data_IF_428526626288
#
_entry.id   IF_428526626288
#
_cell.length_a   1.000
_cell.length_b   1.000
_cell.length_c   1.000
_cell.angle_alpha   90.00
_cell.angle_beta   90.00
_cell.angle_gamma   90.00
#
_symmetry.space_group_name_H-M   'P 1'
#
loop_
_entity.id
_entity.type
_entity.pdbx_description
1 polymer ?
#
# COMPACT_ATOMS: atom_id res chain seq x y z
N UNK A 1 15.36 28.38 -37.59
CA UNK A 1 17.09 29.73 -37.70
C UNK A 1 17.41 29.85 -36.50
N UNK A 2 18.46 29.23 -36.41
CA UNK A 2 19.64 29.16 -35.77
C UNK A 2 19.55 30.83 -35.24
N UNK A 3 19.39 30.82 -33.50
CA UNK A 3 20.03 31.93 -32.90
C UNK A 3 21.43 31.63 -32.18
N UNK A 4 22.24 32.41 -32.86
CA UNK A 4 24.11 31.97 -32.10
C UNK A 4 24.07 33.17 -31.04
N UNK A 5 24.65 31.79 -30.29
CA UNK A 5 25.39 32.39 -28.34
C UNK A 5 25.89 33.23 -28.65
N UNK A 6 25.75 34.51 -28.81
CA UNK A 6 26.39 35.67 -28.27
C UNK A 6 26.04 36.75 -27.43
N UNK A 7 24.76 36.65 -27.45
CA UNK A 7 23.45 37.88 -26.48
C UNK A 7 23.17 36.82 -25.19
N UNK A 8 23.32 37.58 -23.83
CA UNK A 8 22.63 36.84 -22.49
C UNK A 8 21.25 37.52 -23.14
N UNK A 9 19.91 36.20 -22.71
CA UNK A 9 18.56 36.40 -23.00
C UNK A 9 17.78 35.74 -21.71
N UNK A 10 16.49 35.90 -22.19
CA UNK A 10 15.73 35.50 -20.78
C UNK A 10 15.35 33.42 -21.74
N UNK A 11 15.24 32.92 -20.36
CA UNK A 11 14.34 31.79 -20.58
C UNK A 11 13.35 31.99 -20.66
N UNK A 12 12.79 31.30 -21.84
CA UNK A 12 11.20 30.67 -22.03
C UNK A 12 10.88 30.31 -20.88
N UNK A 13 9.37 30.35 -20.09
CA UNK A 13 9.07 29.73 -19.44
C UNK A 13 7.41 29.25 -19.53
N UNK A 14 6.75 28.52 -19.00
CA UNK A 14 5.43 28.54 -18.48
C UNK A 14 5.08 27.28 -17.78
N UNK A 15 3.98 27.49 -16.68
CA UNK A 15 3.00 27.15 -15.65
C UNK A 15 2.83 25.38 -15.83
N UNK A 16 3.13 24.76 -15.28
CA UNK A 16 2.68 23.14 -15.10
C UNK A 16 1.34 22.79 -14.07
N UNK A 17 1.30 23.89 -13.47
CA UNK A 17 0.51 23.94 -12.59
C UNK A 17 1.37 23.36 -11.17
N UNK A 18 0.55 23.60 -9.63
CA UNK A 18 1.12 23.53 -8.38
C UNK A 18 1.88 22.25 -7.64
N UNK A 19 1.33 21.31 -8.77
CA UNK A 19 1.91 19.98 -8.00
C UNK A 19 0.28 19.37 -7.11
N UNK A 20 0.43 18.16 -7.59
CA UNK A 20 -0.35 16.93 -6.75
C UNK A 20 1.03 16.59 -5.53
N UNK A 21 -0.06 16.45 -4.21
CA UNK A 21 0.73 15.66 -3.61
C UNK A 21 1.02 14.03 -3.93
N UNK A 22 2.23 13.36 -3.48
CA UNK A 22 2.77 12.22 -3.84
C UNK A 22 1.13 11.26 -3.87
N UNK A 23 0.99 10.42 -4.55
CA UNK A 23 -0.85 9.48 -4.73
C UNK A 23 -0.76 8.65 -4.80
N UNK A 24 0.40 7.64 -5.35
CA UNK A 24 0.45 6.72 -6.03
C UNK A 24 1.34 5.67 -5.40
N UNK A 25 1.04 4.47 -5.64
CA UNK A 25 2.18 3.29 -5.36
C UNK A 25 2.76 2.80 -6.54
N UNK A 26 3.94 2.53 -6.39
CA UNK A 26 4.24 1.74 -7.36
C UNK A 26 3.97 0.30 -7.78
N UNK A 27 4.17 -0.53 -9.03
CA UNK A 27 3.11 -1.40 -9.41
C UNK A 27 3.65 -2.71 -8.87
N UNK A 28 2.66 -3.44 -8.56
CA UNK A 28 3.02 -4.59 -7.75
C UNK A 28 3.02 -4.19 -5.98
N UNK A 29 2.54 -3.01 -5.50
CA UNK A 29 2.42 -2.45 -4.31
C UNK A 29 0.78 -2.13 -4.20
N UNK A 30 0.11 -2.07 -2.81
CA UNK A 30 -0.89 -1.31 -2.68
C UNK A 30 -0.90 -0.34 -1.69
N UNK A 31 -2.18 0.62 -1.14
CA UNK A 31 -1.79 1.91 -0.41
C UNK A 31 -2.58 1.11 1.18
N UNK A 32 -1.69 1.44 1.93
CA UNK A 32 -2.60 1.33 3.38
C UNK A 32 -1.91 2.39 4.26
N UNK A 33 -2.73 2.88 5.18
CA UNK A 33 -2.45 4.21 6.07
C UNK A 33 -1.15 5.07 5.61
N UNK A 34 -1.27 5.67 4.45
CA UNK A 34 -0.83 6.48 3.63
C UNK A 34 0.72 5.85 3.20
N UNK A 35 0.72 4.84 3.29
CA UNK A 35 2.56 3.84 2.61
C UNK A 35 1.91 3.26 1.84
N UNK A 36 2.81 2.49 1.02
CA UNK A 36 2.68 1.53 -0.04
C UNK A 36 3.46 0.23 0.19
N UNK A 37 2.78 -0.65 0.21
CA UNK A 37 3.22 -2.05 0.72
C UNK A 37 3.26 -3.15 0.06
N UNK A 38 4.03 -4.22 -0.37
CA UNK A 38 4.03 -5.23 -1.36
C UNK A 38 2.58 -5.72 -1.36
N UNK A 39 1.81 -6.61 -2.41
CA UNK A 39 0.71 -6.97 -2.08
C UNK A 39 0.90 -8.30 -0.86
N UNK A 40 -0.12 -9.21 -0.45
CA UNK A 40 -0.25 -9.84 0.50
C UNK A 40 -0.11 -11.02 -0.94
N UNK A 41 0.30 -12.58 -0.49
CA UNK A 41 0.01 -13.86 -1.19
C UNK A 41 -1.12 -13.72 -1.36
N UNK A 42 -1.99 -14.71 -1.88
CA UNK A 42 -2.82 -15.40 -2.28
C UNK A 42 -3.82 -16.13 -1.38
N UNK A 43 -4.82 -15.57 -0.74
CA UNK A 43 -5.55 -16.17 1.14
C UNK A 43 -5.27 -15.15 1.80
N UNK A 44 -4.65 -13.89 1.64
CA UNK A 44 -4.16 -13.18 2.81
C UNK A 44 -5.00 -11.31 2.55
N UNK A 45 -5.10 -10.64 3.48
CA UNK A 45 -5.03 -9.74 2.79
C UNK A 45 -4.59 -8.90 4.03
N UNK A 46 -3.85 -7.30 3.58
CA UNK A 46 -2.95 -6.25 4.09
C UNK A 46 -3.22 -5.32 5.24
N UNK A 47 -2.94 -5.48 6.55
CA UNK A 47 -3.06 -4.13 7.06
C UNK A 47 -1.74 -3.79 7.66
N UNK A 48 -1.42 -2.64 7.23
CA UNK A 48 -0.50 -1.81 6.93
C UNK A 48 1.05 -2.86 7.04
N UNK A 49 1.97 -3.18 7.69
CA UNK A 49 3.04 -4.14 7.56
C UNK A 49 3.10 -5.53 7.66
N UNK A 50 1.57 -5.23 7.64
CA UNK A 50 1.27 -7.22 8.05
C UNK A 50 0.29 -7.36 7.28
N UNK A 51 0.45 -9.20 6.51
CA UNK A 51 -0.51 -9.71 5.64
C UNK A 51 -1.15 -10.81 6.55
N UNK A 52 -2.43 -10.80 7.11
CA UNK A 52 -3.30 -11.52 7.57
C UNK A 52 -4.34 -12.79 6.33
N UNK A 53 -4.06 -13.40 7.33
CA UNK A 53 -5.10 -15.02 6.65
C UNK A 53 -6.50 -14.56 6.60
N UNK A 54 -7.02 -14.58 5.40
CA UNK A 54 -8.49 -15.20 5.07
C UNK A 54 -9.62 -15.55 5.96
N UNK A 55 -10.13 -15.59 6.15
CA UNK A 55 -11.15 -16.63 7.47
C UNK A 55 -12.23 -17.49 6.29
N UNK A 56 -11.58 -18.50 6.58
CA UNK A 56 -12.54 -19.87 6.11
C UNK A 56 -13.93 -19.15 5.63
N UNK A 57 -14.92 -19.61 5.02
CA UNK A 57 -16.10 -19.23 4.55
C UNK A 57 -17.16 -20.14 6.30
N UNK A 58 -17.66 -19.19 6.89
CA UNK A 58 -18.72 -19.59 7.24
C UNK A 58 -18.09 -18.81 8.63
N UNK A 59 -16.63 -18.27 9.00
CA UNK A 59 -16.08 -18.33 10.12
C UNK A 59 -16.11 -16.70 10.12
N UNK A 60 -16.38 -16.11 11.49
CA UNK A 60 -16.31 -14.41 11.46
C UNK A 60 -15.37 -14.32 11.74
N UNK A 61 -14.94 -12.87 10.58
CA UNK A 61 -13.81 -11.98 11.14
C UNK A 61 -13.55 -11.22 12.49
N UNK A 62 -12.79 -11.64 13.21
CA UNK A 62 -12.51 -10.69 14.47
C UNK A 62 -10.98 -9.81 14.46
N UNK A 63 -10.50 -9.94 13.80
CA UNK A 63 -8.93 -9.32 13.26
C UNK A 63 -7.88 -10.12 13.73
N UNK A 64 -7.62 -10.58 14.59
CA UNK A 64 -6.43 -11.51 14.58
C UNK A 64 -7.04 -13.23 14.31
N UNK A 65 -7.84 -13.25 14.88
CA UNK A 65 -8.42 -14.77 14.49
C UNK A 65 -9.84 -14.63 13.67
N UNK A 66 -10.59 -15.78 13.69
CA UNK A 66 -11.64 -16.41 12.70
C UNK A 66 -12.27 -17.04 14.18
N UNK A 67 -13.37 -16.03 14.50
CA UNK A 67 -14.43 -16.62 15.03
C UNK A 67 -15.15 -17.98 14.83
N UNK A 68 -15.38 -19.60 15.39
CA UNK A 68 -15.71 -20.52 14.37
C UNK A 68 -17.32 -20.45 14.35
N UNK A 69 -18.19 -21.16 13.68
CA UNK A 69 -19.61 -21.45 13.52
C UNK A 69 -19.95 -21.71 15.00
N UNK A 70 -20.97 -22.51 15.37
CA UNK A 70 -21.72 -22.70 16.10
C UNK A 70 -21.41 -24.13 16.98
N UNK A 71 -20.64 -24.53 17.99
CA UNK A 71 -20.42 -26.25 18.30
C UNK A 71 -21.89 -26.61 18.44
N UNK A 72 -21.80 -28.24 18.67
CA UNK A 72 -23.49 -28.46 19.13
C UNK A 72 -23.03 -29.49 19.74
N UNK A 73 -23.94 -30.10 20.90
CA UNK A 73 -23.90 -31.03 21.77
C UNK A 73 -23.73 -32.43 21.12
N UNK A 74 -22.86 -33.47 21.57
CA UNK A 74 -23.88 -35.04 20.65
C UNK A 74 -23.63 -35.91 21.42
N UNK A 75 -24.77 -35.43 23.26
CA UNK A 75 -25.56 -36.43 23.90
C UNK A 75 -24.57 -36.63 25.30
N UNK A 76 -25.46 -37.20 25.68
CA UNK A 76 -24.90 -37.68 27.43
C UNK A 76 -24.29 -39.27 27.37
N UNK A 77 -23.79 -39.56 25.94
CA UNK A 77 -23.11 -40.89 25.96
C UNK A 77 -23.94 -42.21 26.67
N UNK A 78 -23.79 -43.35 25.65
CA UNK A 78 -24.07 -44.70 25.95
C UNK A 78 -23.00 -45.86 26.66
N UNK A 79 -23.10 -46.42 27.36
CA UNK A 79 -23.17 -47.25 28.04
C UNK A 79 -22.50 -48.64 27.01
N UNK A 80 -22.56 -48.61 26.22
CA UNK A 80 -22.05 -49.37 25.06
C UNK A 80 -22.58 -48.93 23.56
N UNK A 81 -20.81 -49.47 23.14
CA UNK A 81 -21.05 -48.74 21.34
C UNK A 81 -22.06 -49.95 20.76
N UNK A 82 -22.74 -50.63 20.90
CA UNK A 82 -24.16 -51.35 19.92
C UNK A 82 -25.12 -50.14 20.42
N UNK A 83 -25.59 -49.84 21.13
CA UNK A 83 -26.49 -48.92 21.66
C UNK A 83 -26.22 -47.00 21.27
N UNK A 84 -24.75 -46.95 20.86
CA UNK A 84 -25.07 -46.14 20.59
C UNK A 84 -24.77 -46.03 18.76
N UNK A 85 -24.07 -46.96 18.10
CA UNK A 85 -24.55 -47.15 16.43
C UNK A 85 -25.72 -47.53 16.75
N UNK A 86 -27.00 -48.06 17.05
CA UNK A 86 -28.26 -48.71 16.78
C UNK A 86 -28.92 -47.18 16.62
N UNK A 87 -28.82 -45.90 17.34
CA UNK A 87 -29.15 -44.60 17.08
C UNK A 87 -28.46 -44.11 16.15
N UNK A 88 -27.34 -43.69 15.63
CA UNK A 88 -26.33 -43.27 15.18
C UNK A 88 -25.44 -43.57 14.02
N UNK A 89 -26.08 -44.86 13.30
CA UNK A 89 -25.83 -45.76 12.09
C UNK A 89 -24.67 -44.54 11.15
N UNK A 90 -25.09 -43.20 11.13
CA UNK A 90 -25.17 -42.32 10.24
C UNK A 90 -23.23 -41.72 10.25
N UNK A 91 -23.48 -41.22 11.36
CA UNK A 91 -22.14 -40.75 12.27
C UNK A 91 -20.99 -42.25 12.60
N UNK A 92 -21.74 -43.06 12.80
CA UNK A 92 -20.79 -44.03 13.60
C UNK A 92 -20.57 -43.75 14.77
N UNK A 93 -19.58 -44.58 15.73
CA UNK A 93 -19.24 -44.04 17.27
C UNK A 93 -18.25 -44.08 17.55
N UNK A 94 -17.82 -43.27 18.78
CA UNK A 94 -16.24 -43.42 19.21
C UNK A 94 -16.10 -43.40 20.56
N UNK A 95 -15.42 -43.95 21.22
CA UNK A 95 -15.44 -43.83 22.74
C UNK A 95 -14.32 -42.59 23.50
N UNK A 96 -15.07 -42.29 24.12
CA UNK A 96 -14.87 -41.03 24.77
C UNK A 96 -14.28 -41.12 26.89
N UNK A 97 -13.52 -41.32 27.22
CA UNK A 97 -13.26 -42.17 28.71
C UNK A 97 -14.43 -43.25 29.18
N UNK A 98 -15.28 -43.49 29.87
CA UNK A 98 -15.73 -44.95 29.35
C UNK A 98 -17.26 -44.87 28.95
N UNK A 99 -17.57 -44.17 28.10
CA UNK A 99 -18.96 -44.05 27.55
C UNK A 99 -18.55 -43.77 26.21
N UNK A 100 -19.56 -44.21 25.10
CA UNK A 100 -19.12 -44.17 23.86
C UNK A 100 -20.81 -42.93 23.46
N UNK A 101 -20.18 -42.26 22.23
CA UNK A 101 -20.41 -41.02 21.56
C UNK A 101 -20.86 -41.29 20.18
N UNK A 102 -21.48 -40.83 19.57
CA UNK A 102 -21.44 -40.77 17.96
C UNK A 102 -20.55 -39.61 17.96
N UNK A 103 -19.74 -40.13 16.42
CA UNK A 103 -18.75 -39.11 15.92
C UNK A 103 -19.38 -37.47 15.50
N UNK A 104 -18.26 -37.18 15.80
CA UNK A 104 -18.70 -35.50 14.98
C UNK A 104 -18.99 -35.13 13.78
N UNK A 105 -19.95 -34.52 13.58
CA UNK A 105 -20.06 -33.96 11.93
C UNK A 105 -18.97 -33.84 11.25
N UNK A 106 -18.77 -33.81 9.90
CA UNK A 106 -17.64 -33.35 8.69
C UNK A 106 -17.14 -32.23 9.02
N UNK A 107 -15.89 -31.89 9.51
CA UNK A 107 -15.68 -30.42 10.02
C UNK A 107 -15.40 -30.10 11.21
N UNK A 108 -15.93 -31.11 12.44
CA UNK A 108 -15.76 -30.87 13.31
C UNK A 108 -15.23 -32.14 14.17
N UNK A 109 -14.48 -31.66 14.99
CA UNK A 109 -13.84 -32.38 16.18
C UNK A 109 -14.42 -32.42 17.74
N UNK A 110 -14.40 -33.14 18.35
CA UNK A 110 -14.78 -33.40 19.52
C UNK A 110 -13.63 -32.84 20.82
N UNK A 111 -13.82 -31.44 21.52
CA UNK A 111 -12.93 -30.84 22.34
C UNK A 111 -13.89 -31.04 23.83
N UNK A 112 -14.39 -31.86 23.85
CA UNK A 112 -14.72 -32.87 25.19
C UNK A 112 -15.40 -33.82 24.95
N UNK A 113 -16.30 -34.39 25.91
CA UNK A 113 -17.45 -36.07 25.69
C UNK A 113 -18.38 -35.67 24.72
N UNK A 114 -18.56 -34.44 25.15
CA UNK A 114 -20.42 -34.08 24.52
C UNK A 114 -20.04 -33.18 23.67
N UNK A 115 -18.96 -32.33 23.25
CA UNK A 115 -19.39 -31.26 22.55
C UNK A 115 -18.40 -31.61 21.53
N UNK A 116 -18.94 -30.93 20.05
CA UNK A 116 -18.38 -30.77 18.81
C UNK A 116 -18.16 -29.57 18.12
N UNK A 117 -17.05 -29.29 18.62
CA UNK A 117 -16.56 -27.67 17.97
C UNK A 117 -16.10 -27.73 16.37
N UNK A 118 -15.93 -26.60 15.28
CA UNK A 118 -15.80 -26.18 14.21
C UNK A 118 -14.17 -26.91 13.85
N UNK A 119 -14.06 -27.46 12.88
CA UNK A 119 -12.46 -27.77 12.60
C UNK A 119 -11.58 -26.07 11.96
N UNK A 120 -10.96 -26.17 12.34
CA UNK A 120 -9.39 -24.70 12.05
C UNK A 120 -9.33 -25.35 10.44
N UNK A 121 -9.38 -24.57 9.35
CA UNK A 121 -9.01 -25.02 8.14
C UNK A 121 -7.80 -24.35 7.61
N UNK A 122 -6.93 -24.97 6.30
CA UNK A 122 -6.23 -23.88 5.98
C UNK A 122 -4.76 -23.37 7.23
N UNK A 123 -4.40 -24.59 8.06
CA UNK A 123 -3.32 -24.44 8.99
C UNK A 123 -3.53 -23.29 9.78
N UNK A 124 -4.40 -23.00 10.25
CA UNK A 124 -5.07 -21.57 11.28
C UNK A 124 -4.86 -22.83 12.97
N UNK A 125 -4.33 -21.73 13.73
CA UNK A 125 -3.99 -22.34 15.11
C UNK A 125 -5.31 -22.40 15.74
N UNK A 126 -5.57 -23.47 16.29
CA UNK A 126 -7.42 -23.88 16.98
C UNK A 126 -6.91 -23.29 18.70
N UNK A 127 -7.60 -22.14 19.02
CA UNK A 127 -7.48 -21.50 20.24
C UNK A 127 -8.53 -21.56 21.18
N UNK A 128 -9.50 -22.46 20.65
CA UNK A 128 -11.18 -23.28 21.31
C UNK A 128 -12.58 -22.41 20.74
N UNK A 129 -12.32 -21.60 20.86
CA UNK A 129 -13.88 -21.17 20.44
C UNK A 129 -13.53 -20.19 18.67
N UNK A 130 -12.14 -20.08 18.80
CA UNK A 130 -11.75 -19.47 17.39
C UNK A 130 -10.28 -20.23 16.70
N UNK A 131 -10.10 -19.48 15.36
CA UNK A 131 -9.21 -20.23 14.70
C UNK A 131 -8.01 -19.62 14.92
N UNK A 132 -7.04 -18.78 15.36
CA UNK A 132 -6.22 -17.86 15.21
C UNK A 132 -5.50 -17.95 13.86
N UNK A 133 -5.21 -16.47 13.11
CA UNK A 133 -4.60 -16.69 11.71
C UNK A 133 -3.34 -16.69 11.59
N UNK A 134 -2.79 -17.32 10.80
CA UNK A 134 -1.83 -17.19 10.18
C UNK A 134 -1.32 -15.69 9.97
N UNK A 135 -0.28 -15.21 10.30
CA UNK A 135 0.24 -13.97 9.51
C UNK A 135 1.89 -13.98 9.37
N UNK A 136 2.33 -12.66 8.33
CA UNK A 136 3.37 -12.85 7.95
C UNK A 136 3.21 -10.89 7.75
N UNK A 137 4.91 -10.73 7.92
CA UNK A 137 5.46 -9.32 7.41
C UNK A 137 5.48 -9.10 5.73
N UNK A 138 5.45 -7.96 5.52
CA UNK A 138 5.60 -7.72 4.37
C UNK A 138 6.48 -6.24 4.10
N UNK A 139 7.27 -5.52 5.06
CA UNK A 139 8.07 -4.59 5.12
C UNK A 139 7.47 -3.31 6.15
N UNK A 140 8.26 -2.54 5.86
CA UNK A 140 8.11 -1.29 6.79
C UNK A 140 6.93 -0.26 5.76
N UNK A 141 7.22 -0.47 4.92
CA UNK A 141 6.25 -0.16 3.86
C UNK A 141 6.77 1.34 3.21
N UNK A 142 6.77 1.85 2.09
CA UNK A 142 7.49 2.66 1.37
C UNK A 142 6.79 4.18 1.32
N UNK A 143 7.07 5.67 1.64
CA UNK A 143 6.07 6.59 0.91
C UNK A 143 5.42 6.38 -0.36
N UNK A 144 4.46 6.65 -0.47
CA UNK A 144 3.44 7.41 -1.89
C UNK A 144 4.58 7.92 -2.72
N UNK A 145 4.22 7.76 -3.86
CA UNK A 145 5.19 8.35 -5.16
C UNK A 145 4.37 9.22 -6.13
N UNK A 146 4.82 9.49 -7.41
CA UNK A 146 4.25 9.77 -8.51
C UNK A 146 3.81 8.96 -9.27
N UNK A 147 2.77 9.00 -10.26
CA UNK A 147 2.27 8.19 -11.38
C UNK A 147 3.40 8.00 -12.14
N UNK A 148 3.11 7.18 -12.81
CA UNK A 148 4.49 6.61 -13.96
C UNK A 148 5.03 8.11 -15.18
N UNK A 149 3.80 8.49 -15.19
CA UNK A 149 3.30 9.73 -16.40
C UNK A 149 3.34 10.86 -15.50
N UNK A 150 4.17 10.97 -14.40
CA UNK A 150 4.57 12.39 -13.28
C UNK A 150 5.86 12.37 -13.23
N UNK A 151 6.34 13.89 -13.18
CA UNK A 151 7.63 14.04 -12.28
C UNK A 151 7.79 14.23 -10.93
N UNK A 152 8.32 13.78 -10.31
CA UNK A 152 8.46 13.78 -8.53
C UNK A 152 9.50 14.74 -8.30
N UNK A 153 9.09 16.33 -7.55
CA UNK A 153 10.11 17.34 -6.94
C UNK A 153 9.16 17.66 -5.98
N UNK A 154 10.40 17.23 -5.01
CA UNK A 154 9.82 17.81 -3.85
C UNK A 154 8.51 17.35 -3.03
N UNK A 155 8.62 15.99 -3.51
CA UNK A 155 6.93 15.45 -2.69
C UNK A 155 6.32 15.97 -3.45
N UNK A 156 5.99 16.73 -4.32
CA UNK A 156 5.19 16.81 -5.38
C UNK A 156 5.04 16.35 -6.62
N UNK A 157 3.86 16.00 -7.33
CA UNK A 157 4.18 15.33 -9.19
C UNK A 157 3.77 16.45 -9.83
N UNK A 158 4.55 16.39 -10.67
CA UNK A 158 3.61 17.68 -11.64
C UNK A 158 3.45 17.17 -13.18
N UNK A 159 3.06 17.67 -13.83
CA UNK A 159 3.32 17.14 -15.40
C UNK A 159 4.42 17.34 -15.97
N UNK A 160 5.21 16.10 -16.60
CA UNK A 160 6.23 16.40 -17.40
C UNK A 160 6.33 17.66 -18.17
N UNK A 161 7.23 18.07 -18.15
CA UNK A 161 7.58 19.79 -19.52
C UNK A 161 7.77 19.22 -20.64
N UNK A 162 6.91 19.71 -21.59
CA UNK A 162 7.31 19.55 -23.39
C UNK A 162 8.88 19.18 -23.24
N UNK A 163 9.12 18.88 -24.65
CA UNK A 163 10.52 18.39 -24.69
C UNK A 163 11.39 19.95 -24.81
N UNK A 164 12.68 20.19 -24.43
CA UNK A 164 13.81 21.26 -25.00
C UNK A 164 13.30 22.52 -23.21
N UNK A 165 12.56 21.48 -22.06
CA UNK A 165 12.51 22.44 -20.91
C UNK A 165 12.51 21.49 -20.12
N UNK A 166 13.28 21.87 -18.54
CA UNK A 166 13.14 20.92 -17.45
C UNK A 166 12.43 21.81 -16.42
N UNK A 167 11.85 21.04 -15.97
CA UNK A 167 10.80 21.29 -14.60
C UNK A 167 11.60 21.66 -13.26
N UNK A 168 11.57 22.94 -12.61
CA UNK A 168 11.84 23.47 -11.41
C UNK A 168 10.04 23.59 -10.22
N UNK A 169 9.80 22.89 -9.82
CA UNK A 169 8.86 22.97 -9.26
C UNK A 169 7.17 23.47 -10.25
N UNK A 170 6.53 24.15 -10.05
CA UNK A 170 5.42 24.50 -10.98
C UNK A 170 5.89 25.44 -12.17
N UNK A 171 6.97 25.37 -12.24
CA UNK A 171 7.05 26.51 -13.96
C UNK A 171 7.93 25.44 -14.79
N UNK A 172 7.59 25.19 -16.03
CA UNK A 172 8.74 24.57 -16.59
C UNK A 172 9.88 25.40 -18.01
N UNK A 173 11.08 25.66 -17.21
CA UNK A 173 12.37 26.41 -18.29
C UNK A 173 12.63 25.71 -19.22
N UNK A 174 13.18 26.80 -20.57
CA UNK A 174 13.56 26.11 -21.57
C UNK A 174 14.89 26.24 -21.47
N UNK A 175 15.34 25.12 -21.68
CA UNK A 175 16.89 24.91 -21.57
C UNK A 175 17.76 25.69 -22.74
N UNK A 176 18.93 26.45 -21.90
CA UNK A 176 19.73 27.41 -22.63
C UNK A 176 20.32 26.87 -23.97
N UNK A 177 20.31 27.88 -25.34
CA UNK A 177 21.01 27.52 -26.50
C UNK A 177 22.31 27.11 -26.03
N UNK A 178 22.88 25.81 -27.08
CA UNK A 178 24.34 25.16 -26.38
C UNK A 178 25.36 26.62 -26.94
N UNK A 179 26.43 26.19 -25.46
CA UNK A 179 27.04 26.75 -25.39
C UNK A 179 27.02 28.07 -24.41
N UNK A 180 26.03 28.30 -23.75
CA UNK A 180 24.97 29.02 -23.17
C UNK A 180 25.05 28.65 -21.62
N UNK A 181 25.30 29.50 -20.16
CA UNK A 181 25.36 28.99 -18.89
C UNK A 181 23.62 29.32 -18.31
N UNK A 182 22.85 28.93 -17.69
CA UNK A 182 22.20 28.72 -17.21
C UNK A 182 22.33 29.15 -16.03
N UNK A 183 21.54 30.60 -15.43
CA UNK A 183 21.48 31.65 -14.29
C UNK A 183 20.32 32.15 -13.97
N UNK A 184 19.46 30.95 -13.70
CA UNK A 184 18.38 31.02 -13.29
C UNK A 184 17.33 31.50 -13.99
N UNK A 185 16.54 32.63 -14.46
CA UNK A 185 15.47 32.61 -15.80
C UNK A 185 16.50 33.11 -16.86
N UNK A 186 17.45 33.16 -16.77
CA UNK A 186 18.55 34.03 -18.02
C UNK A 186 19.56 32.57 -18.55
N UNK A 187 19.58 32.66 -19.58
CA UNK A 187 20.84 32.24 -20.25
C UNK A 187 21.99 33.28 -20.64
N UNK A 188 23.50 32.75 -20.71
CA UNK A 188 24.51 33.84 -20.16
C UNK A 188 25.81 33.29 -21.26
N UNK A 189 26.29 34.52 -21.95
CA UNK A 189 27.39 33.91 -22.62
C UNK A 189 28.40 33.29 -21.57
N UNK A 190 28.92 33.77 -20.29
CA UNK A 190 29.93 33.01 -19.23
C UNK A 190 28.33 33.31 -17.98
N UNK A 191 29.39 32.59 -17.20
CA UNK A 191 29.39 32.72 -15.35
C UNK A 191 29.16 33.98 -14.86
N UNK A 192 30.10 35.28 -15.45
CA UNK A 192 30.61 36.61 -14.87
C UNK A 192 29.39 37.08 -15.83
N UNK A 193 28.25 37.17 -16.54
CA UNK A 193 27.36 37.61 -17.37
C UNK A 193 25.96 37.09 -16.54
N UNK A 194 26.25 36.78 -15.72
CA UNK A 194 25.17 36.00 -14.43
C UNK A 194 25.12 37.16 -13.51
N UNK A 195 26.40 37.72 -13.50
CA UNK A 195 25.81 38.32 -12.09
C UNK A 195 25.73 40.46 -12.44
N UNK A 196 26.06 40.59 -13.91
CA UNK A 196 26.16 41.78 -14.21
C UNK A 196 24.89 42.50 -14.96
N UNK A 197 24.33 41.00 -15.26
CA UNK A 197 22.96 41.03 -16.09
C UNK A 197 22.01 41.13 -14.46
N UNK A 198 22.06 40.27 -13.51
CA UNK A 198 21.28 40.30 -12.28
C UNK A 198 21.65 41.80 -11.98
N UNK A 199 22.56 42.51 -11.84
CA UNK A 199 22.94 43.44 -10.98
C UNK A 199 22.01 44.43 -11.94
N UNK A 200 21.80 44.83 -13.41
CA UNK A 200 21.24 45.18 -13.97
C UNK A 200 19.97 45.39 -13.67
N UNK A 201 19.10 44.11 -13.63
CA UNK A 201 17.74 44.14 -13.31
C UNK A 201 17.45 44.96 -11.91
N UNK A 202 18.20 44.31 -10.77
CA UNK A 202 18.18 45.12 -9.59
C UNK A 202 17.73 46.77 -9.52
N UNK A 203 19.14 47.23 -10.65
CA UNK A 203 19.52 48.77 -10.56
C UNK A 203 18.47 49.11 -11.03
N UNK A 204 17.61 48.51 -12.19
CA UNK A 204 16.98 49.58 -12.96
C UNK A 204 15.27 49.29 -11.98
N UNK A 205 15.26 48.33 -11.04
CA UNK A 205 13.99 48.40 -10.19
C UNK A 205 14.22 49.24 -9.06
N UNK A 206 15.71 49.65 -8.62
CA UNK A 206 15.67 50.47 -7.55
C UNK A 206 16.27 51.84 -8.03
N UNK A 207 16.53 52.03 -8.93
CA UNK A 207 16.64 53.40 -9.87
C UNK A 207 15.70 53.95 -10.07
N UNK A 208 14.71 53.61 -10.49
CA UNK A 208 13.32 53.34 -10.98
C UNK A 208 12.62 54.30 -10.01
N UNK A 209 12.28 54.53 -8.93
CA UNK A 209 12.34 54.69 -7.21
C UNK A 209 12.68 56.03 -6.88
N UNK A 210 13.59 56.35 -8.40
CA UNK A 210 13.92 58.22 -7.94
C UNK A 210 13.61 58.93 -8.95
N UNK A 211 12.01 59.13 -8.15
CA UNK A 211 11.13 60.14 -9.07
C UNK A 211 11.06 61.31 -8.31
N UNK A 212 11.29 62.67 -8.13
CA UNK A 212 11.83 63.69 -7.26
C UNK A 212 10.93 64.42 -6.39
#
# INVERSE_FOLDING_TARGET
MNALANENCWEDAYGRGVGKPIHTCRPGQEQNGGLCYPLCKDGYYGVGPVCWQNCPSGFTDTGVDCLKPPSYGRGAGYTSHEECYKDNKKTDCEKWGDLWYPKCKDSFHNVDCCVCSPDCVNGQIDIGVSCQKLTYGRGVGEPLGCSIDEEEQAALCYTPCKQGYNGDGPVCWQYCPQGMHTCGALCTVNADGCTDEVKDVVSNVVGSNKHP
#
